data_IF_512462332599
#
_entry.id   IF_512462332599
#
_cell.length_a   1.000
_cell.length_b   1.000
_cell.length_c   1.000
_cell.angle_alpha   90.00
_cell.angle_beta   90.00
_cell.angle_gamma   90.00
#
_symmetry.space_group_name_H-M   'P 1'
#
loop_
_entity.id
_entity.type
_entity.pdbx_description
1 polymer ?
#
# COMPACT_ATOMS: atom_id res chain seq x y z
N UNK A 1 43.30 14.53 -1.43
CA UNK A 1 43.97 13.30 -1.90
C UNK A 1 42.79 12.26 -2.45
N UNK A 2 42.39 12.06 -3.53
CA UNK A 2 41.76 10.92 -3.92
C UNK A 2 42.52 9.78 -4.39
N UNK A 3 42.15 8.78 -2.96
CA UNK A 3 43.07 7.60 -3.29
C UNK A 3 41.51 6.48 -4.11
N UNK A 4 41.26 6.47 -5.42
CA UNK A 4 40.54 5.21 -5.21
C UNK A 4 40.95 3.87 -4.88
N UNK A 5 39.96 2.74 -4.47
CA UNK A 5 40.29 1.66 -3.67
C UNK A 5 39.54 0.64 -4.48
N UNK A 6 40.56 0.36 -5.39
CA UNK A 6 40.24 -1.30 -6.08
C UNK A 6 40.52 -2.32 -5.12
N UNK A 7 39.90 -2.52 -4.27
CA UNK A 7 39.67 -3.94 -3.15
C UNK A 7 38.30 -4.05 -3.23
N UNK A 8 37.91 -5.54 -3.45
CA UNK A 8 37.06 -6.33 -2.61
C UNK A 8 37.02 -6.91 -1.59
N UNK A 9 35.87 -5.75 -0.67
CA UNK A 9 36.12 -6.26 0.56
C UNK A 9 34.85 -7.58 0.68
N UNK A 10 35.64 -8.79 0.53
CA UNK A 10 35.00 -9.85 1.39
C UNK A 10 34.68 -10.01 2.61
N UNK A 11 33.86 -9.20 3.18
CA UNK A 11 32.94 -9.63 4.38
C UNK A 11 32.92 -10.56 4.66
N UNK A 12 34.18 -11.84 4.56
CA UNK A 12 33.43 -13.38 5.05
C UNK A 12 32.51 -13.67 6.59
N UNK A 13 32.34 -12.74 7.38
CA UNK A 13 32.02 -12.85 8.97
C UNK A 13 32.04 -11.18 9.69
N UNK A 14 31.12 -10.42 9.68
CA UNK A 14 31.58 -9.63 10.54
C UNK A 14 30.65 -10.41 11.61
N UNK A 15 31.01 -11.49 12.00
CA UNK A 15 30.72 -11.63 13.66
C UNK A 15 30.39 -10.34 14.58
N UNK A 16 29.74 -9.98 15.15
CA UNK A 16 29.48 -8.58 15.92
C UNK A 16 29.28 -9.30 17.04
N UNK A 17 30.64 -9.67 17.39
CA UNK A 17 31.01 -10.43 18.96
C UNK A 17 30.87 -9.62 19.76
N UNK A 18 29.97 -9.46 20.28
CA UNK A 18 30.20 -8.28 21.76
C UNK A 18 28.91 -8.24 22.44
N UNK A 19 28.85 -9.52 23.23
CA UNK A 19 28.27 -9.36 24.32
C UNK A 19 28.27 -8.36 24.55
N UNK A 20 27.16 -7.46 24.85
CA UNK A 20 26.48 -6.06 25.20
C UNK A 20 26.61 -4.92 24.17
N UNK A 21 26.06 -5.25 23.32
CA UNK A 21 25.35 -3.82 22.70
C UNK A 21 24.31 -3.23 22.96
N UNK A 22 24.48 -2.15 23.56
CA UNK A 22 23.55 -1.23 24.14
C UNK A 22 22.57 -0.97 23.35
N UNK A 23 21.54 -0.78 23.50
CA UNK A 23 20.02 -0.38 23.01
C UNK A 23 20.34 1.20 22.37
N UNK A 24 20.43 1.99 21.09
CA UNK A 24 20.96 2.66 20.42
C UNK A 24 22.01 2.63 19.72
N UNK A 25 22.74 1.49 19.09
CA UNK A 25 23.49 1.85 17.90
C UNK A 25 23.46 2.11 16.67
N UNK A 26 23.72 2.99 16.16
CA UNK A 26 23.16 3.74 14.88
C UNK A 26 23.35 3.28 13.42
N UNK A 27 23.15 1.72 13.46
CA UNK A 27 23.14 1.51 12.26
C UNK A 27 24.03 0.32 11.66
N UNK A 28 24.75 -0.12 10.27
CA UNK A 28 25.32 -1.00 9.90
C UNK A 28 25.66 -0.63 8.33
N UNK A 29 26.46 0.20 7.75
CA UNK A 29 26.95 0.44 6.75
C UNK A 29 28.05 -0.56 5.84
N UNK A 30 27.45 -0.78 4.74
CA UNK A 30 28.56 -1.94 4.05
C UNK A 30 29.33 -0.82 2.98
N UNK A 31 30.23 -0.17 3.15
CA UNK A 31 30.71 0.31 2.04
C UNK A 31 30.34 0.95 0.99
N UNK A 32 30.64 1.60 -0.19
CA UNK A 32 30.47 1.88 -1.20
C UNK A 32 30.29 0.90 -2.41
N UNK A 33 29.58 0.53 -2.94
CA UNK A 33 29.08 -1.13 -4.33
C UNK A 33 28.46 -1.69 -3.64
N UNK A 34 28.42 -3.15 -4.72
CA UNK A 34 27.71 -4.24 -4.44
C UNK A 34 28.10 -4.97 -3.22
N UNK A 35 27.16 -5.55 -3.02
CA UNK A 35 27.68 -6.78 -1.92
C UNK A 35 28.01 -7.76 -1.97
N UNK A 36 29.56 -8.04 -1.81
CA UNK A 36 30.12 -9.21 -2.25
C UNK A 36 30.08 -10.36 -1.18
N UNK A 37 29.25 -10.77 -0.87
CA UNK A 37 29.60 -11.89 0.48
C UNK A 37 28.04 -12.07 1.38
N UNK A 38 28.38 -12.53 2.30
CA UNK A 38 27.07 -13.15 3.19
C UNK A 38 27.26 -11.63 4.56
N UNK A 39 26.03 -11.27 4.90
CA UNK A 39 25.74 -10.20 5.97
C UNK A 39 25.15 -11.22 6.08
N UNK A 40 25.83 -11.64 8.32
CA UNK A 40 25.05 -12.45 9.09
C UNK A 40 24.72 -11.77 10.61
N UNK A 41 23.70 -11.10 10.52
CA UNK A 41 23.43 -10.63 12.40
C UNK A 41 22.75 -11.79 13.39
N UNK A 42 22.92 -12.27 13.90
CA UNK A 42 22.01 -13.26 14.43
C UNK A 42 21.50 -13.07 16.09
N UNK A 43 21.46 -11.49 15.93
CA UNK A 43 20.69 -10.70 17.09
C UNK A 43 19.57 -9.81 15.84
N UNK A 44 18.66 -8.57 17.16
CA UNK A 44 17.93 -8.15 16.41
C UNK A 44 18.68 -6.47 15.67
N UNK A 45 18.41 -6.58 14.50
CA UNK A 45 18.61 -4.98 14.36
C UNK A 45 17.82 -3.86 14.35
N UNK A 46 18.57 -3.10 16.01
CA UNK A 46 17.71 -1.91 16.14
C UNK A 46 18.37 -0.27 15.52
N UNK A 47 17.85 -0.10 13.96
CA UNK A 47 18.79 0.06 13.03
C UNK A 47 18.60 0.01 11.78
N UNK A 48 19.72 1.05 11.15
CA UNK A 48 19.69 0.76 9.66
C UNK A 48 21.02 -0.22 8.60
N UNK A 49 20.73 -0.99 7.87
CA UNK A 49 21.36 -1.38 6.94
C UNK A 49 21.56 -0.93 5.76
N UNK A 50 22.45 -0.38 5.18
CA UNK A 50 22.39 0.00 4.01
C UNK A 50 23.65 -0.28 3.04
N UNK A 51 23.18 -0.69 2.05
CA UNK A 51 24.21 -1.39 0.95
C UNK A 51 23.77 -0.33 0.03
N UNK A 52 24.89 0.58 -0.51
CA UNK A 52 24.68 1.62 -1.76
C UNK A 52 24.71 0.83 -3.13
N UNK A 53 24.72 -0.36 -3.49
CA UNK A 53 24.86 -1.13 -4.56
C UNK A 53 23.78 -2.21 -4.79
N UNK A 54 24.05 -3.48 -4.74
CA UNK A 54 23.18 -4.57 -5.47
C UNK A 54 23.64 -5.42 -4.13
N UNK A 55 22.48 -6.22 -4.46
CA UNK A 55 22.95 -7.84 -3.54
C UNK A 55 22.78 -8.90 -4.35
N UNK A 56 24.01 -9.58 -5.26
CA UNK A 56 24.04 -10.35 -6.68
C UNK A 56 23.10 -11.64 -5.76
N UNK A 57 23.01 -12.37 -7.28
CA UNK A 57 22.86 -13.98 -6.98
C UNK A 57 24.36 -13.95 -6.12
N UNK A 58 24.35 -15.51 -5.37
CA UNK A 58 24.90 -15.80 -4.36
C UNK A 58 25.66 -15.02 -3.30
N UNK A 59 25.14 -14.05 -3.29
CA UNK A 59 25.08 -13.32 -1.28
C UNK A 59 23.75 -13.14 -0.93
N UNK A 60 24.01 -13.21 0.17
CA UNK A 60 22.96 -12.99 1.29
C UNK A 60 22.73 -12.37 2.88
N UNK A 61 21.77 -11.76 3.15
CA UNK A 61 21.63 -10.67 4.48
C UNK A 61 20.90 -11.58 5.20
N UNK A 62 21.75 -12.52 6.12
CA UNK A 62 20.97 -13.31 7.29
C UNK A 62 20.43 -12.40 8.50
N UNK A 63 19.67 -12.45 8.90
CA UNK A 63 18.95 -12.02 10.25
C UNK A 63 18.11 -12.69 10.99
N UNK A 64 18.80 -12.41 12.48
CA UNK A 64 17.66 -13.29 13.07
C UNK A 64 16.02 -12.32 13.91
N UNK A 65 15.82 -10.85 13.17
CA UNK A 65 14.80 -10.23 13.41
C UNK A 65 15.17 -8.88 12.96
N UNK A 66 13.80 -8.26 12.49
CA UNK A 66 14.19 -7.03 11.90
C UNK A 66 12.76 -5.96 12.86
N UNK A 67 12.99 -5.64 13.64
CA UNK A 67 12.11 -4.76 14.67
C UNK A 67 11.43 -3.86 13.66
N UNK A 68 10.45 -3.01 14.43
CA UNK A 68 10.01 -1.58 13.92
C UNK A 68 10.92 -0.52 13.40
N UNK A 69 12.01 -0.39 14.26
CA UNK A 69 13.20 0.51 14.08
C UNK A 69 14.02 -0.31 13.17
N UNK A 70 13.95 -1.31 12.92
CA UNK A 70 15.30 -1.80 11.97
C UNK A 70 14.62 -1.80 10.41
N UNK A 71 15.44 -1.28 9.21
CA UNK A 71 15.43 -0.72 7.83
C UNK A 71 16.76 -2.08 7.36
N UNK A 72 16.70 -2.44 6.38
CA UNK A 72 17.28 -2.72 5.28
C UNK A 72 17.29 -1.77 3.63
N UNK A 73 18.25 -1.00 3.74
CA UNK A 73 18.05 -0.23 2.44
C UNK A 73 19.37 -0.58 1.16
N UNK A 74 18.60 -0.94 0.12
CA UNK A 74 19.39 -1.82 -0.95
C UNK A 74 19.46 -0.64 -2.03
N UNK A 75 20.49 -0.03 -2.36
CA UNK A 75 20.59 0.97 -2.95
C UNK A 75 20.35 0.59 -4.87
N UNK A 76 20.57 -0.91 -4.96
CA UNK A 76 20.25 -0.94 -6.24
C UNK A 76 19.06 -2.26 -6.23
N UNK A 77 19.94 -3.30 -7.01
CA UNK A 77 19.32 -4.49 -7.38
C UNK A 77 19.14 -5.65 -6.24
N UNK A 78 17.85 -6.52 -5.90
CA UNK A 78 18.13 -7.49 -5.28
C UNK A 78 18.01 -8.91 -6.04
N UNK A 79 19.26 -9.69 -5.72
CA UNK A 79 19.43 -10.50 -6.74
C UNK A 79 19.06 -11.72 -5.80
N UNK A 80 19.99 -11.80 -5.05
CA UNK A 80 20.32 -12.80 -3.69
C UNK A 80 19.35 -13.02 -2.89
N UNK A 81 19.77 -13.46 -1.65
CA UNK A 81 19.00 -13.71 -0.65
C UNK A 81 18.91 -12.77 0.41
N UNK A 82 17.52 -12.53 1.18
CA UNK A 82 17.61 -11.28 2.33
C UNK A 82 16.74 -12.56 3.30
N UNK A 83 17.20 -12.87 4.16
CA UNK A 83 16.51 -13.91 5.44
C UNK A 83 16.83 -13.48 6.64
N UNK A 84 15.48 -13.53 7.43
CA UNK A 84 14.97 -13.44 8.37
C UNK A 84 13.85 -14.60 9.09
N UNK A 85 15.60 -14.46 9.77
CA UNK A 85 14.87 -15.83 10.66
C UNK A 85 14.37 -15.66 12.33
N UNK A 86 13.67 -16.83 12.97
CA UNK A 86 12.80 -16.55 14.16
C UNK A 86 13.43 -17.51 14.94
N UNK A 87 14.16 -17.51 16.06
CA UNK A 87 14.31 -18.80 17.26
C UNK A 87 13.49 -18.68 17.91
N UNK A 88 12.32 -17.77 18.14
CA UNK A 88 11.94 -17.63 19.71
C UNK A 88 10.40 -17.18 18.88
N UNK A 89 9.03 -17.26 20.03
CA UNK A 89 7.73 -17.37 19.45
C UNK A 89 7.01 -16.43 19.60
N UNK A 90 7.59 -14.69 19.96
CA UNK A 90 7.47 -13.68 19.91
C UNK A 90 7.69 -12.39 19.37
N UNK A 91 8.02 -12.59 18.24
CA UNK A 91 8.93 -11.53 17.29
C UNK A 91 8.86 -11.69 15.86
N UNK A 92 7.32 -10.99 15.11
CA UNK A 92 7.52 -10.28 13.88
C UNK A 92 8.17 -9.67 13.20
N UNK A 93 8.31 -9.72 12.10
CA UNK A 93 8.87 -8.76 11.22
C UNK A 93 8.03 -7.57 11.23
N UNK A 94 8.85 -6.21 12.00
CA UNK A 94 7.83 -5.33 12.41
C UNK A 94 8.70 -4.12 11.55
N UNK A 95 9.98 -4.22 11.07
CA UNK A 95 10.77 -3.17 10.29
C UNK A 95 10.45 -2.97 8.73
N UNK A 96 11.25 -2.36 7.74
CA UNK A 96 11.34 -1.93 6.28
C UNK A 96 12.41 -2.93 5.84
N UNK A 97 12.20 -3.10 4.51
CA UNK A 97 13.57 -3.79 3.59
C UNK A 97 12.88 -2.85 2.38
N UNK A 98 13.60 -1.91 1.77
CA UNK A 98 13.77 -1.11 0.45
C UNK A 98 14.78 -1.00 -0.27
N UNK A 99 14.37 -1.61 -1.40
CA UNK A 99 14.87 -2.14 -2.59
C UNK A 99 15.14 -0.84 -3.87
N UNK A 100 15.81 -1.05 -4.44
CA UNK A 100 15.84 0.41 -5.34
C UNK A 100 16.25 2.05 -4.63
N UNK A 101 16.62 1.69 -3.23
CA UNK A 101 16.73 2.89 -2.55
C UNK A 101 17.66 4.05 -2.80
N UNK A 102 18.08 3.83 -3.88
CA UNK A 102 19.11 4.88 -4.83
C UNK A 102 17.87 6.04 -5.93
N UNK A 103 16.59 5.29 -5.69
CA UNK A 103 15.62 6.12 -6.86
C UNK A 103 16.47 5.83 -8.23
N UNK A 104 17.07 4.42 -8.72
CA UNK A 104 17.26 4.97 -10.22
C UNK A 104 16.07 4.55 -11.04
N UNK A 105 15.91 5.74 -12.36
CA UNK A 105 14.99 6.07 -12.23
C UNK A 105 13.97 5.26 -13.92
N UNK A 106 14.10 3.96 -13.28
CA UNK A 106 13.54 3.39 -14.48
C UNK A 106 13.59 1.77 -13.18
N UNK A 107 12.55 1.77 -12.42
CA UNK A 107 12.47 0.36 -12.01
C UNK A 107 11.48 -0.73 -12.71
N UNK A 108 12.65 -0.92 -13.93
CA UNK A 108 11.83 -2.35 -14.30
C UNK A 108 11.64 -3.39 -13.20
N UNK A 109 10.68 -4.37 -13.28
CA UNK A 109 10.30 -5.57 -12.28
C UNK A 109 11.86 -6.59 -12.27
N UNK A 110 12.60 -5.76 -12.97
CA UNK A 110 14.23 -6.52 -12.79
C UNK A 110 15.06 -6.21 -12.06
N UNK A 111 14.68 -5.02 -10.90
CA UNK A 111 15.53 -4.90 -9.50
C UNK A 111 14.84 -5.26 -8.51
N UNK A 112 13.88 -6.63 -8.11
CA UNK A 112 13.41 -7.77 -7.32
C UNK A 112 13.68 -9.02 -8.31
N UNK A 113 14.66 -9.58 -8.34
CA UNK A 113 14.84 -10.70 -8.85
C UNK A 113 14.80 -12.35 -7.94
N UNK A 114 15.72 -11.62 -6.88
CA UNK A 114 15.75 -12.40 -5.72
C UNK A 114 14.83 -13.01 -4.67
N UNK A 115 15.45 -13.07 -3.57
CA UNK A 115 14.56 -13.79 -2.64
C UNK A 115 14.10 -13.31 -0.88
N UNK A 116 13.44 -12.88 -0.39
CA UNK A 116 12.96 -12.51 0.97
C UNK A 116 12.44 -14.01 1.72
N UNK A 117 13.25 -13.81 2.30
CA UNK A 117 12.38 -14.77 3.65
C UNK A 117 12.40 -14.95 4.90
N UNK A 118 10.92 -15.10 5.17
CA UNK A 118 10.57 -14.08 6.52
C UNK A 118 9.50 -15.32 7.24
N UNK A 119 9.91 -15.73 8.75
CA UNK A 119 9.53 -16.69 9.81
C UNK A 119 8.05 -15.88 9.07
N UNK A 120 6.87 -16.71 8.98
CA UNK A 120 5.15 -16.58 9.34
C UNK A 120 5.07 -17.09 10.52
N UNK A 121 5.22 -16.08 11.63
CA UNK A 121 4.31 -16.83 12.89
C UNK A 121 2.99 -17.14 12.98
N UNK A 122 2.12 -17.20 12.17
CA UNK A 122 1.05 -17.54 12.13
C UNK A 122 0.63 -19.21 11.57
N UNK A 123 1.96 -19.48 10.87
CA UNK A 123 1.87 -20.62 9.76
C UNK A 123 3.04 -21.57 10.29
N UNK A 124 4.09 -21.16 11.19
CA UNK A 124 5.10 -21.95 11.61
C UNK A 124 6.24 -21.86 10.87
N UNK A 125 6.43 -21.60 9.75
CA UNK A 125 7.03 -21.94 8.04
C UNK A 125 7.72 -20.64 8.14
N UNK A 126 8.69 -20.57 7.06
CA UNK A 126 9.02 -19.56 5.98
C UNK A 126 8.50 -19.31 4.89
N UNK A 127 7.74 -18.00 5.31
CA UNK A 127 7.63 -17.62 3.76
C UNK A 127 8.64 -16.95 2.79
N UNK A 128 8.13 -17.21 1.96
CA UNK A 128 9.24 -16.41 0.87
C UNK A 128 8.99 -15.51 -0.18
N UNK A 129 8.90 -14.15 -0.38
CA UNK A 129 8.57 -13.41 -1.33
C UNK A 129 9.56 -13.30 -2.60
N UNK A 130 9.23 -13.51 -3.53
CA UNK A 130 9.80 -13.89 -4.99
C UNK A 130 9.02 -13.51 -6.02
N UNK A 131 9.34 -12.82 -7.23
CA UNK A 131 8.60 -12.98 -8.38
C UNK A 131 8.44 -13.67 -8.59
N UNK A 132 8.64 -14.60 -8.50
CA UNK A 132 9.07 -16.57 -9.16
C UNK A 132 7.26 -17.13 -8.58
N UNK A 133 7.06 -16.98 -7.37
CA UNK A 133 6.06 -17.01 -6.42
C UNK A 133 4.53 -16.55 -7.28
N UNK A 134 3.37 -17.13 -6.59
CA UNK A 134 2.30 -16.78 -7.01
C UNK A 134 1.83 -15.88 -6.05
N UNK A 135 0.33 -15.32 -6.12
CA UNK A 135 -0.18 -14.62 -4.96
C UNK A 135 -0.68 -15.67 -3.78
N UNK A 136 -0.37 -15.60 -2.64
CA UNK A 136 -0.39 -13.85 -1.79
C UNK A 136 1.03 -13.68 -1.92
N UNK A 137 2.17 -14.48 -2.10
CA UNK A 137 3.48 -14.26 -2.03
C UNK A 137 4.47 -13.73 -3.06
N UNK A 138 3.34 -12.94 -4.51
CA UNK A 138 4.04 -12.55 -5.53
C UNK A 138 4.67 -11.48 -5.36
N UNK A 139 6.29 -11.20 -5.56
CA UNK A 139 6.80 -9.95 -5.36
C UNK A 139 7.00 -9.08 -6.50
N UNK A 140 7.37 -7.87 -6.51
CA UNK A 140 6.87 -6.90 -5.97
C UNK A 140 5.72 -6.36 -5.08
N UNK A 141 4.83 -7.50 -5.58
CA UNK A 141 2.93 -6.57 -5.38
C UNK A 141 2.28 -7.67 -4.65
N UNK A 142 2.96 -8.03 -3.64
CA UNK A 142 2.70 -9.13 -2.70
C UNK A 142 0.82 -8.89 -2.17
N UNK A 143 -0.28 -9.97 -1.59
CA UNK A 143 -1.57 -10.07 -1.38
C UNK A 143 -1.32 -9.66 0.24
N UNK A 144 -0.25 -10.50 0.84
CA UNK A 144 -0.04 -10.69 2.56
C UNK A 144 -0.22 -9.38 2.47
N UNK A 145 -0.78 -9.50 4.08
CA UNK A 145 -1.02 -8.09 4.64
C UNK A 145 0.04 -7.81 5.89
N UNK A 146 0.29 -6.60 6.36
CA UNK A 146 1.53 -6.48 7.23
C UNK A 146 1.20 -6.93 8.82
N UNK A 147 0.13 -7.10 9.20
CA UNK A 147 -0.50 -7.91 10.23
C UNK A 147 0.39 -10.00 9.83
N UNK A 148 0.25 -10.40 8.72
CA UNK A 148 1.19 -11.31 8.73
C UNK A 148 1.94 -11.84 8.47
N UNK A 149 2.92 -10.37 8.61
CA UNK A 149 4.12 -10.18 8.72
C UNK A 149 5.31 -9.96 9.92
N UNK A 150 3.81 -9.36 11.14
CA UNK A 150 4.09 -8.63 12.48
C UNK A 150 4.59 -7.30 12.18
N UNK A 151 3.86 -6.40 11.12
CA UNK A 151 3.58 -5.45 10.72
C UNK A 151 4.60 -4.47 10.06
N UNK A 152 5.94 -5.01 9.92
CA UNK A 152 6.70 -4.75 8.24
C UNK A 152 6.35 -5.30 7.00
N UNK A 153 7.07 -4.20 5.85
CA UNK A 153 6.69 -4.21 4.82
C UNK A 153 8.19 -4.41 4.33
N UNK A 154 8.46 -4.56 2.81
CA UNK A 154 9.28 -4.91 1.76
C UNK A 154 8.67 -4.11 0.58
N UNK A 155 9.40 -3.02 0.21
CA UNK A 155 8.93 -1.88 -1.41
C UNK A 155 9.92 -1.71 -2.11
N UNK A 156 9.69 -2.27 -3.15
CA UNK A 156 10.70 -1.72 -4.25
C UNK A 156 10.47 -0.14 -4.45
N UNK A 157 11.39 0.31 -4.79
CA UNK A 157 11.14 2.32 -5.09
C UNK A 157 10.95 1.98 -6.31
N UNK A 158 9.77 3.19 -6.87
CA UNK A 158 8.94 3.98 -6.00
C UNK A 158 7.65 2.84 -5.60
N UNK A 159 7.77 3.60 -4.30
CA UNK A 159 6.38 2.56 -3.53
C UNK A 159 5.11 2.50 -4.03
N UNK A 160 4.32 1.64 -4.24
CA UNK A 160 3.28 1.32 -4.74
C UNK A 160 2.11 1.20 -3.64
N UNK A 161 0.46 2.00 -3.82
CA UNK A 161 -0.06 1.47 -2.07
C UNK A 161 -0.52 -0.18 -2.36
N UNK A 162 -0.50 -0.55 -1.20
CA UNK A 162 -0.67 -2.18 -1.13
C UNK A 162 -2.71 -2.40 -0.86
N UNK A 163 -3.13 -3.22 -2.05
CA UNK A 163 -4.47 -2.60 -2.12
C UNK A 163 -5.05 -3.56 -1.24
N UNK A 164 -4.40 -4.78 -0.68
CA UNK A 164 -5.25 -5.76 0.22
C UNK A 164 -5.05 -5.18 1.75
N UNK A 165 -3.44 -4.60 1.86
CA UNK A 165 -3.91 -4.03 4.05
C UNK A 165 -4.23 -2.88 3.70
N UNK A 166 -4.51 -2.39 2.73
CA UNK A 166 -5.69 -0.76 2.66
C UNK A 166 -6.96 -1.28 3.18
N UNK A 167 -7.71 -0.27 4.17
CA UNK A 167 -9.03 -0.28 4.54
C UNK A 167 -9.49 0.87 3.96
N UNK A 168 -10.78 0.76 3.30
CA UNK A 168 -11.03 -0.49 2.73
C UNK A 168 -9.96 -1.37 2.01
N UNK A 169 -10.01 -2.25 1.51
CA UNK A 169 -9.78 -2.97 0.19
C UNK A 169 -9.89 -2.39 -0.90
N UNK A 170 -8.23 -1.88 -2.05
CA UNK A 170 -8.85 -1.34 -3.40
C UNK A 170 -9.96 -2.28 -3.96
N UNK A 171 -10.70 -1.57 -4.85
CA UNK A 171 -11.58 -1.96 -5.62
C UNK A 171 -12.34 -2.91 -4.76
N UNK A 172 -12.65 -2.20 -3.50
CA UNK A 172 -14.19 -3.43 -2.73
C UNK A 172 -15.14 -2.53 -2.72
N UNK A 173 -15.88 -3.55 -2.14
CA UNK A 173 -17.54 -2.74 -1.82
C UNK A 173 -17.78 -2.95 -0.35
N UNK A 174 -17.90 -1.85 0.19
CA UNK A 174 -17.68 -1.97 1.70
C UNK A 174 -19.42 -1.98 2.14
N UNK A 175 -19.83 -3.24 2.76
CA UNK A 175 -20.96 -4.00 2.75
C UNK A 175 -21.75 -3.53 4.12
N UNK A 176 -20.19 -3.06 5.04
CA UNK A 176 -20.49 -2.98 6.59
C UNK A 176 -21.02 -1.41 6.71
N UNK A 177 -20.91 -0.81 7.98
CA UNK A 177 -20.94 0.38 8.35
C UNK A 177 -19.85 1.34 7.86
N UNK A 178 -20.78 2.68 7.25
CA UNK A 178 -20.06 3.52 6.52
C UNK A 178 -18.83 3.78 7.22
N UNK A 179 -17.31 3.77 6.47
CA UNK A 179 -16.09 3.83 7.14
C UNK A 179 -16.16 5.39 7.72
N UNK A 180 -15.69 5.13 9.17
CA UNK A 180 -15.12 6.83 9.56
C UNK A 180 -13.73 7.17 9.22
N UNK A 181 -12.46 5.73 8.67
CA UNK A 181 -11.24 6.38 8.81
C UNK A 181 -11.30 5.35 7.45
N UNK A 182 -10.63 6.15 6.58
CA UNK A 182 -9.82 5.49 5.38
C UNK A 182 -8.19 4.88 5.35
N UNK A 183 -7.52 3.72 5.72
CA UNK A 183 -6.15 3.90 5.92
C UNK A 183 -5.30 3.06 4.32
N UNK A 184 -4.69 3.98 3.57
CA UNK A 184 -4.16 3.59 2.66
C UNK A 184 -2.32 3.18 2.97
N UNK A 185 -2.54 1.90 2.87
CA UNK A 185 -0.74 1.28 2.81
C UNK A 185 -0.39 1.32 2.10
N UNK A 186 0.96 1.69 2.24
CA UNK A 186 2.21 1.47 0.85
C UNK A 186 2.95 0.34 1.20
N UNK A 187 3.91 -0.41 0.03
CA UNK A 187 4.63 -1.33 0.20
C UNK A 187 6.09 -0.37 0.91
N UNK A 188 6.28 0.70 1.47
CA UNK A 188 7.47 1.22 2.47
C UNK A 188 6.98 2.37 2.59
N UNK A 189 7.30 3.28 3.39
CA UNK A 189 7.51 4.57 3.89
C UNK A 189 7.51 5.80 2.83
N UNK A 190 6.33 6.48 3.35
CA UNK A 190 6.09 7.74 2.43
C UNK A 190 6.25 8.42 3.72
N UNK A 191 6.08 10.01 2.95
CA UNK A 191 5.92 11.60 3.80
C UNK A 191 5.39 12.53 2.79
N UNK A 192 4.83 13.49 3.24
CA UNK A 192 4.06 14.42 2.29
C UNK A 192 5.47 15.76 1.70
N UNK A 193 5.43 16.26 0.65
CA UNK A 193 5.97 17.10 -0.01
C UNK A 193 5.54 18.53 0.61
N UNK A 194 6.82 18.67 1.67
CA UNK A 194 6.51 19.77 2.61
C UNK A 194 6.91 21.11 2.01
N UNK A 195 7.65 20.68 0.59
CA UNK A 195 8.18 22.22 -0.22
C UNK A 195 6.98 22.54 -0.94
N UNK A 196 5.51 21.81 -1.21
CA UNK A 196 4.45 22.32 -1.62
C UNK A 196 3.60 23.87 -1.04
N UNK A 197 3.12 23.96 -1.60
CA UNK A 197 1.79 25.05 -1.31
C UNK A 197 1.37 24.70 -0.14
N UNK A 198 1.43 25.19 0.95
CA UNK A 198 0.40 24.42 2.48
C UNK A 198 -1.26 24.27 2.10
N UNK A 199 -1.91 25.12 0.75
CA UNK A 199 -3.08 24.27 0.64
C UNK A 199 -3.04 23.06 -0.30
N UNK A 200 -1.84 22.77 -0.16
CA UNK A 200 -1.69 21.08 -1.30
C UNK A 200 -1.75 20.27 0.06
N UNK A 201 -2.72 19.27 -0.79
CA UNK A 201 -2.83 17.70 0.38
C UNK A 201 -2.47 16.57 -0.45
N UNK A 202 -1.46 14.90 0.45
CA UNK A 202 -0.25 14.20 -0.10
C UNK A 202 -1.53 13.67 -1.09
N UNK A 203 -2.75 13.92 -0.57
CA UNK A 203 -3.88 12.50 -1.31
C UNK A 203 -5.34 13.52 -1.49
N UNK A 204 -5.37 13.56 -2.81
CA UNK A 204 -7.14 14.45 -3.31
C UNK A 204 -8.32 13.36 -3.39
N UNK A 205 -9.58 13.54 -2.69
CA UNK A 205 -10.16 12.77 -2.24
C UNK A 205 -11.96 13.31 -3.54
N UNK A 206 -11.83 12.14 -3.86
CA UNK A 206 -13.09 12.62 -5.29
C UNK A 206 -14.26 11.50 -4.67
N UNK A 207 -15.26 11.69 -5.27
CA UNK A 207 -16.47 11.09 -4.78
C UNK A 207 -17.35 11.35 -6.07
N UNK A 208 -17.87 10.10 -6.46
CA UNK A 208 -19.22 10.16 -7.34
C UNK A 208 -20.27 9.48 -7.13
N UNK A 209 -21.30 9.70 -7.28
CA UNK A 209 -22.83 8.63 -7.30
C UNK A 209 -22.87 7.66 -7.45
N UNK A 210 -23.19 6.54 -7.03
CA UNK A 210 -23.11 4.49 -7.10
C UNK A 210 -23.88 4.58 -8.60
N UNK A 211 -24.95 5.50 -8.80
CA UNK A 211 -25.38 5.40 -10.23
C UNK A 211 -24.39 6.35 -11.45
N UNK A 212 -24.01 5.43 -12.19
CA UNK A 212 -23.63 5.85 -13.44
C UNK A 212 -24.33 6.92 -14.38
N UNK A 213 -24.03 8.38 -14.14
CA UNK A 213 -24.85 8.81 -14.78
C UNK A 213 -25.27 8.65 -16.30
N UNK A 214 -25.32 7.82 -17.11
CA UNK A 214 -25.73 7.70 -18.68
C UNK A 214 -24.24 7.81 -18.82
N UNK A 215 -23.55 6.98 -19.22
CA UNK A 215 -22.17 7.22 -20.14
C UNK A 215 -21.96 5.73 -21.17
N UNK A 216 -20.42 6.14 -22.01
CA UNK A 216 -19.95 4.98 -22.78
C UNK A 216 -19.07 3.86 -21.46
N UNK A 217 -18.95 3.84 -20.20
CA UNK A 217 -18.40 3.95 -19.52
C UNK A 217 -19.18 2.72 -18.78
N UNK A 218 -18.40 1.02 -18.36
CA UNK A 218 -19.39 0.19 -17.48
C UNK A 218 -18.58 0.25 -16.29
N UNK A 219 -17.75 0.54 -16.07
CA UNK A 219 -17.03 1.16 -14.54
C UNK A 219 -16.88 2.03 -13.61
N UNK A 220 -16.80 3.15 -12.81
CA UNK A 220 -16.60 4.13 -12.12
C UNK A 220 -14.40 4.16 -12.33
N UNK A 221 -14.30 3.00 -12.14
CA UNK A 221 -12.76 2.94 -12.51
C UNK A 221 -12.08 3.84 -13.96
N UNK A 222 -13.24 3.36 -14.56
CA UNK A 222 -12.82 3.54 -16.27
C UNK A 222 -12.78 5.01 -16.57
N UNK A 223 -13.59 5.59 -15.63
CA UNK A 223 -14.28 7.04 -15.55
C UNK A 223 -13.42 8.08 -15.08
N UNK A 224 -12.45 8.92 -15.79
CA UNK A 224 -11.59 9.65 -15.36
C UNK A 224 -12.08 11.15 -14.34
N UNK A 225 -10.98 11.26 -13.13
CA UNK A 225 -11.33 11.98 -12.30
C UNK A 225 -11.37 13.47 -12.91
N UNK A 226 -10.92 14.14 -14.20
CA UNK A 226 -11.34 15.07 -14.48
C UNK A 226 -12.56 15.32 -15.46
N UNK A 227 -13.70 14.39 -14.98
CA UNK A 227 -14.37 14.60 -15.33
C UNK A 227 -15.30 15.45 -14.68
N UNK A 228 -15.53 16.23 -14.50
CA UNK A 228 -15.84 17.07 -13.03
C UNK A 228 -17.64 17.01 -13.30
N UNK A 229 -18.12 16.46 -14.16
CA UNK A 229 -19.65 16.22 -14.40
C UNK A 229 -20.03 14.65 -13.47
N UNK A 230 -19.34 13.89 -13.52
CA UNK A 230 -19.38 12.87 -12.53
C UNK A 230 -18.59 12.49 -11.02
N UNK A 231 -17.42 13.37 -11.22
CA UNK A 231 -16.60 13.49 -10.24
C UNK A 231 -16.51 14.75 -9.12
N UNK A 232 -17.11 14.93 -8.26
CA UNK A 232 -16.33 15.89 -7.17
C UNK A 232 -15.59 16.15 -6.16
N UNK A 233 -14.51 16.68 -6.25
CA UNK A 233 -13.58 16.94 -5.31
C UNK A 233 -14.19 17.38 -4.22
N UNK A 234 -14.31 16.66 -2.89
CA UNK A 234 -14.33 16.68 -1.58
C UNK A 234 -13.44 17.00 -0.63
N UNK A 235 -11.50 16.78 -0.99
CA UNK A 235 -10.81 16.76 0.04
C UNK A 235 -10.99 17.54 1.44
N UNK A 236 -11.62 18.99 0.96
CA UNK A 236 -11.70 19.74 2.53
C UNK A 236 -12.70 19.10 3.12
N UNK A 237 -13.22 18.55 2.77
CA UNK A 237 -14.20 17.76 4.23
C UNK A 237 -13.54 16.46 4.87
N UNK A 238 -12.12 16.55 5.14
CA UNK A 238 -11.35 15.32 5.52
C UNK A 238 -10.19 15.91 6.01
N UNK A 239 -9.90 14.95 7.17
CA UNK A 239 -8.54 15.29 8.19
C UNK A 239 -7.76 14.42 7.85
N UNK A 240 -6.19 14.54 6.56
CA UNK A 240 -5.30 13.79 6.18
C UNK A 240 -4.35 13.87 6.65
N UNK A 241 -3.46 12.18 6.86
CA UNK A 241 -2.56 12.89 7.56
C UNK A 241 -1.76 11.14 7.08
N UNK A 242 -0.33 11.37 7.20
CA UNK A 242 1.08 10.66 6.36
C UNK A 242 1.83 10.24 7.87
N UNK A 243 1.91 8.70 7.87
CA UNK A 243 2.90 8.27 8.78
C UNK A 243 3.23 7.18 8.48
N UNK A 244 4.76 7.19 8.77
CA UNK A 244 5.35 5.48 8.04
C UNK A 244 4.88 5.39 6.50
N UNK A 245 4.29 4.21 6.35
CA UNK A 245 4.00 3.61 5.58
C UNK A 245 2.40 3.62 4.85
N UNK A 246 1.77 4.50 5.63
CA UNK A 246 0.17 5.31 6.26
C UNK A 246 -0.45 6.20 5.39
N UNK A 247 -0.99 6.61 4.61
CA UNK A 247 -2.29 7.99 4.57
C UNK A 247 -3.24 7.58 5.72
N UNK A 248 -3.63 7.89 6.13
CA UNK A 248 -4.91 7.97 7.21
C UNK A 248 -5.88 9.14 6.69
N UNK A 249 -6.83 8.98 5.77
CA UNK A 249 -8.47 9.81 6.31
C UNK A 249 -8.73 9.70 6.76
N UNK A 250 -9.35 10.64 7.81
CA UNK A 250 -10.82 10.64 8.80
C UNK A 250 -11.69 12.08 7.94
N UNK A 251 -12.71 11.51 8.81
CA UNK A 251 -14.29 12.31 8.24
C UNK A 251 -13.92 13.45 9.56
N UNK A 252 -13.90 14.94 9.60
CA UNK A 252 -13.72 15.75 10.22
C UNK A 252 -15.58 15.86 10.17
N UNK A 253 -15.60 16.46 9.05
CA UNK A 253 -17.33 16.84 9.23
C UNK A 253 -18.18 15.46 8.00
N UNK A 254 -17.98 15.01 7.30
CA UNK A 254 -18.28 14.11 6.20
C UNK A 254 -18.37 12.62 6.53
N UNK A 255 -19.21 11.90 6.44
CA UNK A 255 -18.65 10.68 7.02
C UNK A 255 -18.46 9.93 5.23
N UNK A 256 -18.13 8.97 5.41
CA UNK A 256 -18.00 7.75 4.01
C UNK A 256 -19.38 7.87 3.52
N UNK A 257 -20.07 8.28 2.84
CA UNK A 257 -21.63 7.90 2.70
C UNK A 257 -21.67 6.71 1.71
N UNK A 258 -22.70 6.32 2.05
CA UNK A 258 -23.82 5.31 1.21
C UNK A 258 -24.48 5.54 0.23
N UNK A 259 -23.96 4.99 -1.40
CA UNK A 259 -24.30 5.21 -2.67
C UNK A 259 -23.85 6.30 -3.36
N UNK A 260 -22.15 6.27 -2.98
CA UNK A 260 -20.88 7.35 -3.80
C UNK A 260 -19.99 5.81 -3.96
N UNK A 261 -19.07 6.41 -4.96
CA UNK A 261 -17.60 5.65 -5.25
C UNK A 261 -16.83 6.30 -4.82
N UNK A 262 -16.06 6.76 -4.13
CA UNK A 262 -14.72 6.95 -3.63
C UNK A 262 -13.25 6.74 -4.54
N UNK A 263 -12.65 7.78 -4.90
CA UNK A 263 -11.51 7.56 -5.57
C UNK A 263 -10.71 8.56 -4.65
N UNK A 264 -9.08 8.18 -4.37
CA UNK A 264 -8.25 8.82 -3.63
C UNK A 264 -7.14 8.84 -5.02
N UNK A 265 -6.36 10.09 -5.06
CA UNK A 265 -5.53 10.64 -6.19
C UNK A 265 -4.24 11.18 -5.57
N UNK A 266 -3.12 10.53 -5.51
CA UNK A 266 -2.07 11.30 -5.09
C UNK A 266 -1.42 12.49 -5.67
N UNK A 267 -0.73 13.34 -4.96
CA UNK A 267 -0.58 14.82 -5.28
C UNK A 267 0.60 14.82 -4.76
N UNK A 268 1.07 15.24 -3.16
CA UNK A 268 1.91 15.31 -2.73
C UNK A 268 2.68 14.06 -1.66
N UNK A 269 3.24 12.92 -2.38
CA UNK A 269 3.23 12.03 -1.62
C UNK A 269 4.87 11.56 -2.10
N UNK A 270 6.09 11.27 -1.53
CA UNK A 270 7.37 10.68 -2.02
C UNK A 270 7.69 9.81 -1.28
N UNK A 271 8.31 8.98 -1.72
CA UNK A 271 9.20 7.89 -0.88
C UNK A 271 10.13 8.16 0.15
N UNK A 272 9.83 7.99 1.17
CA UNK A 272 10.72 8.39 2.38
C UNK A 272 11.78 7.56 2.90
N UNK A 273 13.22 7.62 2.94
CA UNK A 273 14.46 7.17 3.19
C UNK A 273 14.88 6.50 1.98
N UNK A 274 14.92 7.29 0.79
CA UNK A 274 15.15 6.99 -0.29
C UNK A 274 15.46 9.02 -0.81
N UNK A 275 17.25 8.74 -1.17
CA UNK A 275 17.36 9.89 -1.65
C UNK A 275 16.98 10.88 -2.83
N UNK A 276 16.84 12.07 -2.72
CA UNK A 276 15.59 12.45 -3.48
C UNK A 276 13.99 12.47 -3.55
N UNK A 277 13.51 12.10 -2.48
CA UNK A 277 12.02 11.79 -2.09
C UNK A 277 11.36 11.50 -3.70
N UNK A 278 11.42 10.49 -4.67
CA UNK A 278 11.46 10.57 -5.62
C UNK A 278 9.44 10.04 -5.20
N UNK A 279 8.81 10.37 -6.43
CA UNK A 279 7.40 10.50 -5.92
C UNK A 279 6.84 9.06 -5.75
N UNK A 280 5.61 8.53 -5.39
CA UNK A 280 5.21 7.10 -5.16
C UNK A 280 4.30 6.85 -6.11
N UNK A 281 4.72 5.64 -6.44
CA UNK A 281 4.17 4.80 -7.25
C UNK A 281 2.39 4.31 -7.20
N UNK A 282 1.52 5.04 -8.58
CA UNK A 282 0.32 4.29 -8.45
C UNK A 282 0.08 3.49 -9.59
N UNK A 283 -0.39 2.48 -9.64
CA UNK A 283 -0.22 1.43 -10.78
C UNK A 283 -2.04 0.73 -10.38
N UNK A 284 -2.89 1.06 -10.40
CA UNK A 284 -4.36 0.31 -11.15
C UNK A 284 -4.87 0.80 -11.90
N UNK A 285 -6.15 0.19 -12.17
CA UNK A 285 -6.91 0.28 -13.09
C UNK A 285 -7.89 1.41 -12.69
N UNK A 286 -7.78 2.33 -12.12
CA UNK A 286 -8.11 3.63 -11.94
C UNK A 286 -8.05 4.86 -12.51
N UNK A 287 -8.49 5.41 -14.00
CA UNK A 287 -7.86 6.48 -14.54
C UNK A 287 -8.64 7.43 -13.89
N UNK A 288 -6.95 8.21 -13.06
CA UNK A 288 -6.71 9.40 -12.97
C UNK A 288 -6.46 10.57 -13.89
N UNK A 289 -6.63 12.06 -13.77
CA UNK A 289 -6.01 13.04 -14.19
C UNK A 289 -6.70 14.30 -13.91
N UNK A 290 -6.34 15.14 -12.94
CA UNK A 290 -6.18 17.10 -13.73
C UNK A 290 -5.09 17.38 -13.67
N UNK A 291 -4.78 18.08 -14.56
CA UNK A 291 -3.83 19.29 -14.60
C UNK A 291 -4.69 20.65 -15.74
N UNK A 292 -4.55 21.42 -14.93
CA UNK A 292 -4.54 22.81 -15.31
C UNK A 292 -5.86 23.41 -15.51
N UNK A 293 -6.13 24.81 -16.40
CA UNK A 293 -7.36 25.15 -16.13
C UNK A 293 -8.17 25.36 -17.61
N UNK A 294 -8.15 23.76 -18.31
CA UNK A 294 -8.90 23.73 -19.43
C UNK A 294 -9.53 22.67 -19.53
N UNK A 295 -10.87 22.38 -19.97
CA UNK A 295 -11.53 21.00 -19.69
C UNK A 295 -11.04 20.20 -21.05
N UNK A 296 -9.74 19.67 -20.78
CA UNK A 296 -9.84 18.50 -22.18
C UNK A 296 -8.45 17.34 -21.46
N UNK A 297 -9.23 16.39 -20.98
CA UNK A 297 -8.26 15.41 -20.30
C UNK A 297 -7.15 14.95 -20.83
N UNK A 298 -6.44 15.35 -22.00
CA UNK A 298 -5.12 15.42 -23.28
C UNK A 298 -4.20 15.23 -22.83
N UNK A 299 -3.58 15.23 -21.80
CA UNK A 299 -1.89 15.58 -21.64
C UNK A 299 -1.06 14.68 -20.57
N UNK A 300 -2.04 13.78 -19.40
CA UNK A 300 -1.32 13.44 -18.93
C UNK A 300 -1.18 12.14 -18.87
N UNK A 301 -0.78 10.88 -18.41
CA UNK A 301 -0.36 9.66 -17.85
C UNK A 301 -1.54 9.46 -16.96
N UNK A 302 -1.72 8.50 -17.10
CA UNK A 302 -3.06 7.95 -15.85
C UNK A 302 -2.60 7.91 -14.47
N UNK A 303 -2.69 8.78 -13.77
CA UNK A 303 -2.42 9.00 -12.76
C UNK A 303 -3.42 7.70 -11.46
N UNK A 304 -3.04 6.30 -11.75
CA UNK A 304 -4.01 5.46 -11.33
C UNK A 304 -4.20 5.82 -9.38
N UNK A 305 -5.66 5.52 -9.53
CA UNK A 305 -6.11 5.65 -7.83
C UNK A 305 -6.11 4.71 -7.21
N UNK A 306 -6.41 5.06 -5.76
CA UNK A 306 -6.75 4.03 -5.41
C UNK A 306 -8.81 4.00 -4.78
N UNK A 307 -9.33 3.52 -4.70
CA UNK A 307 -11.06 3.68 -4.52
C UNK A 307 -11.34 2.23 -4.41
N UNK A 308 -12.46 2.61 -4.20
CA UNK A 308 -13.93 1.67 -3.76
C UNK A 308 -15.07 2.27 -3.66
N UNK A 309 -16.11 1.25 -3.28
CA UNK A 309 -17.50 1.95 -3.56
C UNK A 309 -18.27 1.25 -2.39
N UNK A 310 -19.35 2.19 -1.95
CA UNK A 310 -19.96 2.26 -0.82
C UNK A 310 -21.49 2.19 -1.53
N UNK A 311 -22.16 0.80 -1.74
CA UNK A 311 -23.40 0.83 -2.43
C UNK A 311 -24.96 1.34 -1.68
N UNK A 312 -25.45 1.91 -2.18
CA UNK A 312 -26.91 2.37 -1.47
C UNK A 312 -27.56 1.07 -0.50
N UNK A 313 -27.94 1.01 0.66
CA UNK A 313 -28.40 -0.27 1.46
C UNK A 313 -29.69 -1.14 0.54
N UNK A 314 -29.86 -0.24 -0.10
CA UNK A 314 -31.22 -0.94 -1.84
C UNK A 314 -30.32 -1.77 -2.31
N UNK A 315 -29.01 -1.97 -2.82
CA UNK A 315 -28.50 -2.45 -4.27
C UNK A 315 -27.33 -3.72 -2.90
N UNK A 316 -27.74 -4.59 -2.89
CA UNK A 316 -27.06 -5.31 -2.25
C UNK A 316 -26.65 -6.56 -3.05
N UNK A 317 -26.79 -6.55 -4.47
CA UNK A 317 -26.25 -7.72 -5.54
C UNK A 317 -25.12 -6.54 -6.01
N UNK A 318 -25.57 -5.83 -5.91
CA UNK A 318 -24.36 -4.94 -6.46
C UNK A 318 -24.42 -4.51 -7.79
N UNK A 319 -25.33 -4.58 -8.32
CA UNK A 319 -25.53 -4.41 -9.72
C UNK A 319 -25.80 -3.34 -10.32
N UNK A 320 -25.88 -2.36 -9.50
CA UNK A 320 -26.18 -1.23 -9.54
C UNK A 320 -28.00 -0.72 -9.61
N UNK A 321 -28.80 -1.70 -9.75
CA UNK A 321 -30.09 -1.76 -9.91
C UNK A 321 -30.70 -2.12 -8.64
N UNK A 322 -31.69 -1.49 -8.34
CA UNK A 322 -32.64 -2.59 -7.25
C UNK A 322 -33.40 -3.15 -7.90
N UNK A 323 -33.41 -4.97 -7.90
CA UNK A 323 -33.70 -5.71 -8.19
C UNK A 323 -34.14 -7.03 -7.73
N UNK A 324 -34.81 -8.07 -7.79
CA UNK A 324 -35.05 -9.17 -7.22
C UNK A 324 -34.04 -9.90 -6.59
N UNK A 325 -33.07 -9.50 -7.24
CA UNK A 325 -31.69 -10.11 -7.03
C UNK A 325 -31.05 -9.81 -5.40
N UNK A 326 -31.13 -8.48 -5.42
CA UNK A 326 -31.32 -7.74 -3.74
C UNK A 326 -31.84 -8.52 -2.42
N UNK A 327 -32.90 -8.60 -3.29
CA UNK A 327 -33.94 -8.81 -2.09
C UNK A 327 -33.53 -10.71 -1.73
N UNK A 328 -33.14 -11.39 -2.66
CA UNK A 328 -32.94 -12.61 -3.01
C UNK A 328 -31.05 -12.85 -1.76
N UNK A 329 -30.35 -11.90 -2.36
CA UNK A 329 -28.79 -11.67 -0.87
C UNK A 329 -29.25 -11.55 0.36
N UNK A 330 -30.43 -10.69 0.44
CA UNK A 330 -30.93 -9.82 1.80
C UNK A 330 -31.02 -11.20 2.70
N UNK A 331 -32.30 -11.88 2.09
CA UNK A 331 -32.63 -13.39 2.56
C UNK A 331 -31.36 -14.34 3.08
N UNK A 332 -30.41 -14.27 2.17
CA UNK A 332 -29.01 -14.93 2.55
C UNK A 332 -28.41 -14.93 3.66
N UNK A 333 -27.90 -13.10 3.58
CA UNK A 333 -27.34 -12.33 4.78
C UNK A 333 -27.90 -11.18 4.90
N UNK A 334 -29.14 -10.93 5.68
CA UNK A 334 -29.97 -9.87 6.76
C UNK A 334 -28.92 -8.88 7.05
N UNK A 335 -29.14 -7.43 6.32
CA UNK A 335 -28.63 -6.69 6.92
C UNK A 335 -29.64 -5.23 7.50
N UNK A 336 -29.46 -4.41 8.02
CA UNK A 336 -30.36 -3.38 8.31
C UNK A 336 -30.20 -2.25 7.18
N UNK A 337 -31.12 -1.89 6.55
CA UNK A 337 -31.14 -1.22 5.17
C UNK A 337 -31.69 0.32 5.64
N UNK A 338 -32.97 0.08 6.21
CA UNK A 338 -33.85 1.43 6.57
C UNK A 338 -32.86 2.12 7.69
N UNK A 339 -31.86 1.73 7.95
CA UNK A 339 -30.98 2.24 9.38
C UNK A 339 -31.52 2.36 10.80
N UNK A 340 -32.52 2.06 11.29
CA UNK A 340 -33.14 1.54 12.21
C UNK A 340 -33.18 0.75 13.59
N UNK A 341 -31.92 -0.03 13.38
CA UNK A 341 -30.66 -0.27 14.15
C UNK A 341 -31.49 -1.49 14.69
N UNK A 342 -32.42 -2.53 13.31
CA UNK A 342 -33.01 -3.28 13.45
C UNK A 342 -32.97 -4.57 12.45
N UNK A 343 -32.32 -5.35 11.86
CA UNK A 343 -32.16 -6.30 11.01
C UNK A 343 -34.15 -6.97 11.50
N UNK A 344 -34.23 -6.55 10.83
CA UNK A 344 -36.10 -7.20 10.60
C UNK A 344 -37.09 -6.94 9.01
N UNK A 345 -38.18 -7.01 8.59
CA UNK A 345 -38.95 -7.60 8.00
C UNK A 345 -39.10 -5.98 7.44
N UNK A 346 -39.08 -4.72 7.83
CA UNK A 346 -39.12 -4.07 7.22
C UNK A 346 -37.75 -3.50 6.41
N UNK A 347 -36.77 -4.14 6.87
CA UNK A 347 -35.79 -3.70 5.75
C UNK A 347 -36.62 -4.43 4.49
N UNK A 348 -36.25 -5.73 4.33
CA UNK A 348 -37.00 -6.73 3.07
C UNK A 348 -38.12 -6.28 2.46
N UNK A 349 -39.04 -5.19 3.47
CA UNK A 349 -39.75 -4.46 2.81
C UNK A 349 -39.77 -2.72 2.24
N UNK A 350 -38.31 -2.55 2.72
CA UNK A 350 -37.95 -1.16 2.04
C UNK A 350 -36.67 -1.69 0.56
N UNK A 351 -36.36 -2.71 0.72
CA UNK A 351 -35.77 -3.03 -0.67
C UNK A 351 -37.05 -3.60 -1.73
N UNK A 352 -38.19 -4.10 -1.02
CA UNK A 352 -39.07 -4.63 -2.03
C UNK A 352 -39.89 -3.20 -2.29
N UNK A 353 -39.91 -2.50 -1.65
CA UNK A 353 -40.60 -0.57 -1.81
C UNK A 353 -39.79 0.01 -3.26
N UNK A 354 -38.46 -0.38 -2.98
CA UNK A 354 -37.16 0.71 -3.36
C UNK A 354 -37.20 -0.23 -5.23
N UNK A 355 -37.38 -1.69 -5.18
CA UNK A 355 -37.50 -2.80 -6.50
C UNK A 355 -38.59 -1.52 -7.38
N UNK A 356 -39.81 -1.69 -6.46
CA UNK A 356 -41.37 -1.78 -6.75
C UNK A 356 -41.38 -0.49 -7.81
N UNK A 357 -40.52 0.87 -6.90
CA UNK A 357 -40.35 2.30 -7.62
C UNK A 357 -39.49 2.39 -8.92
N UNK A 358 -38.69 1.23 -9.26
CA UNK A 358 -37.87 1.11 -10.43
C UNK A 358 -38.42 0.81 -11.25
N UNK A 359 -39.79 -0.11 -11.79
CA UNK A 359 -40.60 -0.06 -12.73
C UNK A 359 -41.49 0.73 -12.84
#
# INVERSE_FOLDING_TARGET
MSGTFDGTFSVVSIGVHTSGIGVNEPGFFIGEGDLSGDVAINWFLEGEISIPGDVPDGSAIWLTRLPVDGTILIGGQLDGLIYVSHPDEEREFAGQIIINSNAVSDPDREMWVGEVKIWDPIEEELLTLSPQESQPDLAPKYNRTSVQFGGGAIGLVPFDFHPIDSLPHHNSVVTGPEPETVIIHHYGPIIEDDDEDPDTYPVRVYQSPVQLPCCTYTHHRDIPVCNTAIWTDVTDGFLISVSGREVTIESDANTFHRGYVYQFVPEALLCDKVPGNPQVAWHSNWAGTRTGTTHTCTSLPYSNGYGFVIPTAMDLNFNLMHDTGALELWLLDPVDVNDDDVIDFLDAAAIIDAIAEQE
#
